data_IF_538543484689
#
_entry.id   IF_538543484689
#
_cell.length_a   1.000
_cell.length_b   1.000
_cell.length_c   1.000
_cell.angle_alpha   90.00
_cell.angle_beta   90.00
_cell.angle_gamma   90.00
#
_symmetry.space_group_name_H-M   'P 1'
#
loop_
_entity.id
_entity.type
_entity.pdbx_description
1 polymer ?
#
# COMPACT_ATOMS: atom_id res chain seq x y z
N UNK A 1 -9.95 -7.01 17.11
CA UNK A 1 -10.27 -5.50 15.92
C UNK A 1 -10.52 -4.84 17.25
N UNK A 2 -9.45 -3.68 18.01
CA UNK A 2 -9.95 -2.66 18.98
C UNK A 2 -9.65 -1.68 17.76
N UNK A 3 -10.22 -0.16 17.81
CA UNK A 3 -9.78 0.82 17.07
C UNK A 3 -8.56 1.34 17.86
N UNK A 4 -8.36 1.19 19.10
CA UNK A 4 -6.93 1.38 20.22
C UNK A 4 -5.57 0.83 18.83
N UNK A 5 -6.15 -0.35 18.52
CA UNK A 5 -4.59 -0.90 17.53
C UNK A 5 -4.57 -0.14 16.82
N UNK A 6 -5.16 0.95 16.01
CA UNK A 6 -4.92 1.75 15.19
C UNK A 6 -3.91 2.68 15.11
N UNK A 7 -3.18 3.01 14.81
CA UNK A 7 -1.71 4.34 14.78
C UNK A 7 -2.25 5.18 13.67
N UNK A 8 -1.89 6.45 13.81
CA UNK A 8 -2.22 7.40 12.58
C UNK A 8 -0.59 8.07 12.56
N UNK A 9 -0.46 7.63 11.23
CA UNK A 9 1.19 8.01 11.21
C UNK A 9 0.93 10.09 10.58
N UNK A 10 2.02 10.88 11.40
CA UNK A 10 1.63 11.92 11.26
C UNK A 10 3.45 12.11 10.14
N UNK A 11 3.81 12.50 9.03
CA UNK A 11 4.96 12.51 8.18
C UNK A 11 5.38 13.80 8.88
N UNK A 12 6.49 13.79 8.19
CA UNK A 12 7.12 15.67 7.79
C UNK A 12 6.97 16.10 7.33
N UNK A 13 6.42 17.55 7.43
CA UNK A 13 6.23 18.33 6.21
C UNK A 13 7.57 18.92 6.14
N UNK A 14 6.72 20.91 4.97
CA UNK A 14 7.97 21.38 4.85
C UNK A 14 8.98 21.95 5.40
N UNK A 15 8.97 21.97 6.67
CA UNK A 15 10.02 22.38 7.87
C UNK A 15 10.70 21.27 8.59
N UNK A 16 9.47 20.41 8.44
CA UNK A 16 9.57 18.77 9.24
C UNK A 16 10.43 19.08 10.91
N UNK A 17 9.51 19.95 11.43
CA UNK A 17 9.49 20.27 13.04
C UNK A 17 9.03 19.26 13.62
N UNK A 18 8.46 18.11 13.41
CA UNK A 18 8.12 17.20 13.95
C UNK A 18 9.37 16.62 14.58
N UNK A 19 9.07 16.43 15.93
CA UNK A 19 10.54 14.83 16.28
C UNK A 19 11.42 16.06 16.48
N UNK A 20 11.30 17.22 15.93
CA UNK A 20 12.71 18.21 16.74
C UNK A 20 12.49 18.61 17.88
N UNK A 21 13.71 18.28 18.85
CA UNK A 21 13.46 19.20 20.15
C UNK A 21 13.15 20.74 20.31
N UNK A 22 12.78 21.58 21.30
CA UNK A 22 13.16 22.74 21.17
C UNK A 22 11.99 23.89 20.62
N UNK A 23 10.85 23.20 19.44
CA UNK A 23 10.39 23.68 18.94
C UNK A 23 8.56 24.07 19.33
N UNK A 24 7.97 25.40 19.74
CA UNK A 24 6.38 25.09 20.70
C UNK A 24 5.64 24.41 19.80
N UNK A 25 4.53 23.64 19.85
CA UNK A 25 3.74 22.67 19.29
C UNK A 25 2.51 23.52 17.67
N UNK A 26 2.45 24.87 18.55
CA UNK A 26 1.75 25.92 17.85
C UNK A 26 2.67 26.51 16.44
N UNK A 27 4.25 25.98 16.29
CA UNK A 27 5.23 25.98 15.59
C UNK A 27 5.12 24.99 14.15
N UNK A 28 4.80 23.59 15.08
CA UNK A 28 5.00 22.75 14.90
C UNK A 28 3.40 22.36 14.18
N UNK A 29 2.29 22.69 14.63
CA UNK A 29 1.20 22.83 13.97
C UNK A 29 0.98 23.49 11.93
N UNK A 30 1.48 24.72 12.42
CA UNK A 30 1.88 25.78 11.21
C UNK A 30 2.48 24.88 10.49
N UNK A 31 3.11 23.80 10.20
CA UNK A 31 3.57 23.11 9.28
C UNK A 31 2.63 22.23 8.27
N UNK A 32 1.26 22.01 8.93
CA UNK A 32 -0.05 21.18 8.38
C UNK A 32 -0.69 22.36 7.85
N UNK A 33 -1.74 21.41 7.81
CA UNK A 33 -2.99 21.71 7.09
C UNK A 33 -3.88 21.96 8.29
N UNK A 34 -4.98 22.93 8.47
CA UNK A 34 -5.93 22.99 9.63
C UNK A 34 -6.52 21.94 9.97
N UNK A 35 -6.95 21.04 9.14
CA UNK A 35 -7.49 19.71 8.98
C UNK A 35 -6.44 18.43 9.93
N UNK A 36 -5.33 19.07 9.63
CA UNK A 36 -4.42 17.70 9.89
C UNK A 36 -3.68 17.77 10.91
N UNK A 37 -4.05 18.91 11.50
CA UNK A 37 -3.49 19.30 13.37
C UNK A 37 -4.14 18.65 14.33
N UNK A 38 -5.45 18.66 14.53
CA UNK A 38 -6.27 17.76 15.36
C UNK A 38 -5.73 16.23 15.60
N UNK A 39 -4.69 15.89 14.32
CA UNK A 39 -4.24 14.30 14.55
C UNK A 39 -2.68 14.26 14.88
N UNK A 40 -2.14 15.32 14.99
CA UNK A 40 -0.72 15.65 15.59
C UNK A 40 -0.45 15.27 16.87
N UNK A 41 -1.51 15.47 17.60
CA UNK A 41 -1.07 15.51 19.23
C UNK A 41 -2.06 14.74 19.69
N UNK A 42 -2.66 13.39 19.19
CA UNK A 42 -3.28 12.04 19.46
C UNK A 42 -2.91 11.07 20.20
N UNK A 43 -3.41 10.43 21.38
CA UNK A 43 -2.21 9.30 21.93
C UNK A 43 -2.21 8.86 20.86
N UNK A 44 -2.90 8.08 19.89
CA UNK A 44 -2.49 7.19 18.71
C UNK A 44 -1.49 7.57 17.89
N UNK A 45 -1.14 9.32 17.75
CA UNK A 45 -0.42 9.36 16.64
C UNK A 45 1.01 8.73 16.79
N UNK A 46 1.78 8.81 15.19
CA UNK A 46 2.70 7.90 15.58
C UNK A 46 4.11 8.73 14.57
N UNK A 47 4.96 9.01 14.70
CA UNK A 47 5.73 9.43 13.61
C UNK A 47 6.84 8.57 13.33
N UNK A 48 8.10 9.01 12.33
CA UNK A 48 8.96 8.61 12.05
C UNK A 48 10.11 8.02 13.18
N UNK A 49 9.75 9.08 14.38
CA UNK A 49 10.82 8.89 15.54
C UNK A 49 10.20 7.33 15.89
N UNK A 50 9.15 7.13 16.26
CA UNK A 50 8.63 5.98 17.02
C UNK A 50 8.52 4.30 16.25
N UNK A 51 8.66 4.90 14.71
CA UNK A 51 8.99 3.47 13.69
C UNK A 51 10.77 3.35 14.10
N UNK A 52 11.41 4.57 14.30
CA UNK A 52 12.63 4.28 14.80
C UNK A 52 12.98 3.38 15.83
N UNK A 53 12.39 4.02 16.33
CA UNK A 53 12.68 3.33 17.87
C UNK A 53 12.42 1.97 18.35
N UNK A 54 11.09 1.73 17.83
CA UNK A 54 10.88 0.26 18.26
C UNK A 54 10.10 -0.42 16.62
N UNK A 55 10.67 -0.66 15.66
CA UNK A 55 10.25 -1.29 14.55
C UNK A 55 9.09 -2.37 14.35
N UNK A 56 9.56 -3.10 15.69
CA UNK A 56 8.88 -4.77 15.31
C UNK A 56 7.96 -4.30 15.54
N UNK A 57 6.96 -3.41 16.30
CA UNK A 57 5.58 -3.42 16.95
C UNK A 57 4.75 -2.89 16.04
N UNK A 58 5.14 -2.37 14.60
CA UNK A 58 4.69 -1.70 13.69
C UNK A 58 4.13 -2.35 12.16
N UNK A 59 3.20 -2.74 12.08
CA UNK A 59 2.73 -3.57 10.51
C UNK A 59 2.36 -1.66 10.10
N UNK A 60 3.16 -0.97 8.70
CA UNK A 60 2.65 0.49 7.99
C UNK A 60 1.95 -0.13 6.73
N UNK A 61 0.60 0.43 7.04
CA UNK A 61 0.55 0.59 5.15
C UNK A 61 0.52 2.15 4.57
N UNK A 62 1.22 2.16 3.32
CA UNK A 62 1.25 3.03 2.65
C UNK A 62 1.63 2.61 1.29
N UNK A 63 1.05 3.58 0.50
CA UNK A 63 1.02 3.75 -1.03
C UNK A 63 2.38 4.00 -1.28
N UNK A 64 2.57 3.91 -2.69
CA UNK A 64 3.61 4.49 -3.94
C UNK A 64 4.02 5.77 -3.51
N UNK A 65 2.71 6.50 -3.43
CA UNK A 65 3.18 8.16 -3.61
C UNK A 65 3.62 8.61 -1.60
N UNK A 66 3.53 8.03 -0.85
CA UNK A 66 4.09 7.98 0.35
C UNK A 66 6.08 7.01 0.88
N UNK A 67 6.23 6.51 -0.20
CA UNK A 67 7.29 6.04 -0.33
C UNK A 67 8.50 6.65 -0.61
N UNK A 68 8.49 8.51 -0.11
CA UNK A 68 9.72 9.38 0.24
C UNK A 68 9.84 9.65 1.96
N UNK A 69 8.75 8.89 2.53
CA UNK A 69 8.86 8.81 4.18
C UNK A 69 9.59 7.86 4.17
N UNK A 70 10.07 6.76 3.56
CA UNK A 70 11.40 5.94 4.02
C UNK A 70 12.87 7.05 4.38
N UNK A 71 12.92 7.93 3.59
CA UNK A 71 14.19 8.81 4.02
C UNK A 71 13.97 9.08 5.19
N UNK A 72 12.68 9.46 5.59
CA UNK A 72 13.21 10.10 7.11
C UNK A 72 12.96 8.37 8.08
N UNK A 73 12.02 7.71 8.10
CA UNK A 73 11.65 6.14 9.00
C UNK A 73 13.06 5.09 8.94
N UNK A 74 13.84 5.32 7.82
CA UNK A 74 15.24 4.63 7.28
C UNK A 74 15.37 3.48 7.99
N UNK A 75 14.21 2.47 7.18
CA UNK A 75 14.09 1.51 8.10
C UNK A 75 14.97 0.37 8.29
N UNK A 76 15.38 -0.46 9.15
CA UNK A 76 16.48 -1.21 9.48
C UNK A 76 15.65 -2.74 9.56
N UNK A 77 16.30 -3.50 8.31
CA UNK A 77 15.81 -5.18 7.82
C UNK A 77 14.08 -5.12 8.23
N UNK A 78 13.59 -4.11 7.41
CA UNK A 78 11.96 -4.02 6.96
C UNK A 78 11.91 -5.24 6.27
N UNK A 79 10.62 -5.64 5.69
CA UNK A 79 9.87 -6.65 4.99
C UNK A 79 8.94 -6.19 4.29
N UNK A 80 8.90 -5.45 2.86
CA UNK A 80 7.36 -5.04 2.05
C UNK A 80 6.62 -6.72 1.90
N UNK A 81 5.55 -6.27 2.30
CA UNK A 81 4.38 -7.28 2.01
C UNK A 81 3.42 -6.85 0.61
N UNK A 82 3.74 -7.29 -0.51
CA UNK A 82 2.37 -7.18 -1.44
C UNK A 82 1.56 -7.76 -1.22
N UNK A 83 0.42 -6.73 -0.83
CA UNK A 83 -0.80 -6.82 -1.13
C UNK A 83 -1.68 -6.05 -2.42
N UNK A 84 -1.31 -5.53 -3.17
CA UNK A 84 -1.98 -5.58 -4.37
C UNK A 84 -2.58 -6.56 -5.67
N UNK A 85 -2.95 -6.13 -6.31
CA UNK A 85 -3.21 -6.80 -8.25
C UNK A 85 -1.72 -6.80 -8.30
N UNK A 86 -1.02 -7.64 -9.46
CA UNK A 86 0.39 -7.70 -10.48
C UNK A 86 -0.68 -6.33 -11.71
N UNK A 87 0.84 -6.05 -11.46
CA UNK A 87 0.59 -4.78 -12.83
C UNK A 87 -0.31 -5.27 -13.98
N UNK A 88 -0.97 -5.06 -14.90
CA UNK A 88 -1.54 -5.60 -16.31
C UNK A 88 -1.80 -4.10 -17.20
N UNK A 89 -1.35 -3.36 -16.77
CA UNK A 89 -0.81 -1.55 -17.87
C UNK A 89 0.48 -1.58 -17.41
N UNK A 90 0.37 -0.43 -18.62
CA UNK A 90 1.75 -0.06 -18.78
C UNK A 90 2.39 0.74 -17.46
N UNK A 91 1.15 1.69 -17.32
CA UNK A 91 1.25 2.41 -16.21
C UNK A 91 1.76 1.57 -14.71
N UNK A 92 0.87 0.83 -14.64
CA UNK A 92 1.14 -0.04 -13.27
C UNK A 92 2.37 -0.90 -13.23
N UNK A 93 2.92 -1.07 -14.58
CA UNK A 93 4.20 -1.37 -14.56
C UNK A 93 5.50 -0.70 -13.82
N UNK A 94 5.52 0.46 -14.70
CA UNK A 94 6.14 2.10 -14.58
C UNK A 94 6.06 2.13 -12.64
N UNK A 95 4.70 2.26 -12.29
CA UNK A 95 5.15 2.10 -10.95
C UNK A 95 5.12 0.87 -9.43
N UNK A 96 5.12 -0.53 -10.04
CA UNK A 96 5.58 -1.65 -9.53
C UNK A 96 7.31 -1.36 -10.02
N UNK A 97 7.73 -0.80 -11.43
CA UNK A 97 9.22 -0.60 -11.07
C UNK A 97 9.77 0.45 -10.32
N UNK A 98 9.16 1.37 -10.02
CA UNK A 98 9.18 2.42 -9.36
C UNK A 98 9.75 2.17 -7.71
N UNK A 99 8.64 1.61 -7.25
CA UNK A 99 8.49 1.02 -6.00
C UNK A 99 9.46 -0.07 -5.67
N UNK A 100 9.76 -1.20 -6.82
CA UNK A 100 11.02 -1.86 -6.44
C UNK A 100 12.79 -1.21 -5.96
N UNK A 101 12.66 0.19 -6.88
CA UNK A 101 14.03 0.97 -6.79
C UNK A 101 13.47 1.19 -5.57
N UNK A 102 12.88 1.85 -5.18
CA UNK A 102 12.72 1.99 -3.46
C UNK A 102 12.95 1.57 -2.49
N UNK A 103 12.56 0.37 -3.12
CA UNK A 103 13.10 -0.78 -2.02
C UNK A 103 14.13 -1.47 -1.84
N UNK A 104 14.88 -1.39 -3.03
CA UNK A 104 16.14 -1.79 -3.13
C UNK A 104 16.76 -0.50 -2.74
N UNK A 105 17.41 0.50 -2.98
CA UNK A 105 17.54 1.68 -1.79
C UNK A 105 17.55 1.54 -0.59
N UNK A 106 16.60 0.81 -0.36
CA UNK A 106 16.53 0.72 1.34
C UNK A 106 16.99 -0.66 1.87
N UNK A 107 16.89 -1.59 1.07
CA UNK A 107 17.37 -2.91 0.93
C UNK A 107 16.30 -3.52 1.79
N UNK A 108 15.19 -3.26 1.51
CA UNK A 108 13.82 -3.65 1.85
C UNK A 108 13.52 -4.77 0.94
N UNK A 109 12.97 -6.44 1.70
CA UNK A 109 12.43 -7.57 0.86
C UNK A 109 11.43 -7.20 0.73
N UNK A 110 10.96 -7.45 -0.23
CA UNK A 110 9.92 -8.05 -1.04
C UNK A 110 9.16 -9.66 -0.92
N UNK A 111 8.14 -9.11 -0.51
CA UNK A 111 7.63 -10.95 -0.68
C UNK A 111 5.56 -10.51 -1.19
N UNK A 112 5.67 -11.65 -1.75
CA UNK A 112 4.54 -11.54 -2.94
C UNK A 112 3.47 -12.51 -2.45
N UNK A 113 2.46 -13.26 -2.16
CA UNK A 113 1.81 -13.70 -2.40
C UNK A 113 0.31 -13.37 -3.06
N UNK A 114 0.31 -14.35 -4.31
CA UNK A 114 -0.73 -14.31 -5.28
C UNK A 114 -1.67 -14.57 -4.95
N UNK A 115 -2.77 -13.35 -4.65
CA UNK A 115 -3.76 -13.76 -4.91
C UNK A 115 -4.82 -13.19 -5.82
N UNK A 116 -5.13 -13.80 -6.57
CA UNK A 116 -6.08 -13.58 -7.60
C UNK A 116 -7.47 -13.09 -7.33
N UNK A 117 -7.89 -12.00 -7.46
CA UNK A 117 -9.12 -11.74 -7.29
C UNK A 117 -10.42 -11.94 -8.60
N UNK A 118 -9.74 -12.73 -9.37
CA UNK A 118 -10.23 -13.82 -10.35
C UNK A 118 -9.66 -14.60 -10.51
N UNK A 119 -11.15 -15.12 -10.90
CA UNK A 119 -11.12 -17.04 -11.42
C UNK A 119 -9.83 -17.31 -12.62
N UNK A 120 -9.21 -18.35 -12.57
CA UNK A 120 -8.39 -18.39 -13.65
C UNK A 120 -8.90 -19.54 -14.43
N UNK A 121 -8.51 -19.28 -16.09
CA UNK A 121 -9.08 -19.74 -16.84
C UNK A 121 -9.62 -21.44 -16.89
N UNK A 122 -9.03 -22.21 -15.82
CA UNK A 122 -9.84 -23.26 -15.51
C UNK A 122 -10.61 -23.19 -14.89
N UNK A 123 -10.90 -22.59 -13.23
CA UNK A 123 -12.04 -22.66 -12.98
C UNK A 123 -13.37 -21.76 -13.77
N UNK A 124 -13.07 -20.56 -14.73
CA UNK A 124 -14.02 -19.91 -15.25
C UNK A 124 -14.40 -20.86 -15.89
N UNK A 125 -13.68 -22.06 -16.97
CA UNK A 125 -14.19 -23.32 -17.45
C UNK A 125 -15.23 -24.07 -16.84
N UNK A 126 -14.85 -24.20 -15.78
CA UNK A 126 -15.51 -25.44 -14.91
C UNK A 126 -16.78 -24.58 -14.19
N UNK A 127 -17.11 -23.39 -14.20
CA UNK A 127 -18.11 -22.80 -13.89
C UNK A 127 -18.83 -22.51 -14.81
N UNK A 128 -18.35 -22.40 -16.29
CA UNK A 128 -19.26 -22.44 -17.25
C UNK A 128 -19.91 -23.91 -18.11
N UNK A 129 -19.02 -25.16 -17.52
CA UNK A 129 -19.37 -26.16 -17.95
C UNK A 129 -20.43 -26.53 -16.68
N UNK A 130 -20.61 -25.70 -15.29
CA UNK A 130 -21.60 -26.16 -14.12
C UNK A 130 -22.81 -25.47 -14.47
N UNK A 131 -22.65 -24.12 -14.84
CA UNK A 131 -24.10 -23.36 -15.40
C UNK A 131 -24.55 -24.04 -16.71
N UNK A 132 -24.32 -24.87 -17.57
CA UNK A 132 -24.85 -25.20 -19.08
C UNK A 132 -25.21 -24.21 -19.70
N UNK A 133 -24.56 -22.67 -20.27
CA UNK A 133 -25.28 -21.80 -20.56
C UNK A 133 -25.66 -21.64 -21.81
N UNK A 134 -27.35 -21.41 -22.25
CA UNK A 134 -27.42 -21.58 -23.80
C UNK A 134 -26.53 -20.67 -24.81
N UNK A 135 -26.22 -19.40 -23.80
CA UNK A 135 -25.41 -18.78 -24.32
C UNK A 135 -24.45 -17.98 -23.64
N UNK A 136 -23.18 -17.88 -24.51
CA UNK A 136 -22.14 -17.15 -23.48
C UNK A 136 -21.82 -15.82 -24.42
N UNK A 137 -21.54 -14.78 -23.38
CA UNK A 137 -21.10 -13.59 -23.83
C UNK A 137 -19.92 -12.92 -23.23
N UNK A 138 -18.73 -12.89 -23.16
CA UNK A 138 -17.64 -12.57 -21.93
C UNK A 138 -17.37 -10.99 -22.27
N UNK A 139 -17.38 -10.55 -21.00
CA UNK A 139 -17.11 -9.14 -20.48
C UNK A 139 -15.53 -9.28 -19.78
N UNK A 140 -15.61 -7.82 -19.83
CA UNK A 140 -14.45 -7.87 -18.81
C UNK A 140 -12.65 -8.52 -18.75
N UNK A 141 -12.70 -8.99 -20.48
CA UNK A 141 -11.49 -9.52 -20.78
C UNK A 141 -11.45 -8.96 -22.50
N UNK A 142 -9.96 -8.81 -22.19
CA UNK A 142 -9.23 -8.52 -23.82
C UNK A 142 -9.12 -9.72 -24.79
N UNK A 143 -9.53 -10.90 -24.14
CA UNK A 143 -9.74 -12.15 -25.44
C UNK A 143 -10.85 -12.87 -25.02
N UNK A 144 -11.82 -12.17 -25.06
CA UNK A 144 -13.08 -12.44 -25.59
C UNK A 144 -13.11 -13.66 -26.33
N UNK A 145 -12.52 -13.92 -27.71
CA UNK A 145 -12.21 -15.27 -28.87
C UNK A 145 -11.76 -16.77 -28.09
N UNK A 146 -11.02 -16.56 -26.56
CA UNK A 146 -10.77 -17.80 -25.60
C UNK A 146 -12.02 -18.54 -25.09
N UNK A 147 -13.30 -17.82 -25.05
CA UNK A 147 -14.04 -18.16 -24.55
C UNK A 147 -15.37 -18.80 -25.75
N UNK A 148 -14.62 -19.21 -26.35
CA UNK A 148 -15.87 -20.43 -27.63
C UNK A 148 -16.10 -21.43 -27.12
N UNK A 149 -17.88 -20.95 -27.06
CA UNK A 149 -18.20 -22.12 -26.75
C UNK A 149 -18.65 -22.97 -27.60
N UNK A 150 -18.18 -24.17 -27.56
CA UNK A 150 -18.41 -25.62 -27.96
C UNK A 150 -19.49 -25.85 -27.27
N UNK A 151 -20.73 -25.81 -27.74
CA UNK A 151 -21.68 -26.79 -27.53
C UNK A 151 -21.99 -28.35 -28.08
#
# INVERSE_FOLDING_TARGET
FSLDDIKIFVPKKSWGLICKPGFDCKLVEQDYSTWEREFINRENSVTCQDLCEDPLRYVFSMSLWEMNQLTDIKPKHAVWIKSSCDAFCDEMKIDEERKNNWLAHFGIKKYSTHASGHASGEEIREMINEINPEKLIPIHTENSNLFEFRG
#
